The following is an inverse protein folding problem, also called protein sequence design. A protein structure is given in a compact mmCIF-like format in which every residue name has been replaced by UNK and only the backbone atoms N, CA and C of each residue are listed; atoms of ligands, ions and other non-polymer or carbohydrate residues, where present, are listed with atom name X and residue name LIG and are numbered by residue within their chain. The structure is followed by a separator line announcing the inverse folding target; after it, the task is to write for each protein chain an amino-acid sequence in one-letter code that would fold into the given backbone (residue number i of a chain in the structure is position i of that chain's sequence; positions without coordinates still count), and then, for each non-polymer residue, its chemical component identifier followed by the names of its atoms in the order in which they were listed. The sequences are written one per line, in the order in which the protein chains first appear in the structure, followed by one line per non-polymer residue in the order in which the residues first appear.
data_IF_066067102239
#
_entry.id   IF_066067102239
#
_cell.length_a   1.000
_cell.length_b   1.000
_cell.length_c   1.000
_cell.angle_alpha   90.00
_cell.angle_beta   90.00
_cell.angle_gamma   90.00
#
_symmetry.space_group_name_H-M   'P 1'
#
loop_
_entity.id
_entity.type
_entity.pdbx_description
1 polymer ?
#
# COMPACT_ATOMS: atom_id res chain seq x y z
N UNK A 1 -17.65 -3.05 -10.69
CA UNK A 1 -16.88 -4.50 -10.96
C UNK A 1 -17.77 -5.32 -10.44
N UNK A 2 -18.23 -6.56 -10.69
CA UNK A 2 -19.48 -7.16 -10.06
C UNK A 2 -18.67 -7.71 -8.91
N UNK A 3 -19.72 -7.77 -7.89
CA UNK A 3 -19.61 -8.27 -6.63
C UNK A 3 -19.03 -7.32 -5.54
N UNK A 4 -18.83 -5.98 -6.17
CA UNK A 4 -18.30 -4.62 -4.94
C UNK A 4 -19.71 -3.69 -5.35
N UNK A 5 -19.95 -3.18 -4.39
CA UNK A 5 -20.70 -1.75 -3.82
C UNK A 5 -20.00 -0.66 -3.54
N UNK A 6 -20.30 0.40 -4.14
CA UNK A 6 -19.28 1.79 -4.02
C UNK A 6 -20.15 1.89 -2.29
N UNK A 7 -19.48 2.91 -1.48
CA UNK A 7 -20.08 3.30 -0.40
C UNK A 7 -19.40 4.64 -0.35
N UNK A 8 -19.91 5.57 0.79
CA UNK A 8 -19.96 6.97 0.90
C UNK A 8 -17.98 7.22 0.49
N UNK A 9 -18.12 8.20 -0.38
CA UNK A 9 -16.48 8.24 -0.82
C UNK A 9 -16.65 9.52 -0.25
N UNK A 10 -15.11 10.36 0.23
CA UNK A 10 -14.90 11.43 0.54
C UNK A 10 -14.10 12.29 -0.12
N UNK A 11 -14.43 13.46 -0.50
CA UNK A 11 -13.77 14.44 -1.77
C UNK A 11 -13.40 15.88 -1.11
N UNK A 12 -12.46 16.29 -0.57
CA UNK A 12 -11.93 17.20 -0.16
C UNK A 12 -10.87 18.11 -1.22
N UNK A 13 -10.87 17.71 -2.94
CA UNK A 13 -10.03 18.52 -3.41
C UNK A 13 -10.57 19.87 -3.96
N UNK A 14 -12.29 20.27 -3.27
CA UNK A 14 -12.50 21.85 -3.92
C UNK A 14 -12.99 22.57 -2.71
N UNK A 15 -12.24 21.97 -1.41
CA UNK A 15 -12.63 22.68 0.16
C UNK A 15 -11.58 23.33 0.32
N UNK A 16 -11.76 24.72 0.18
CA UNK A 16 -10.10 25.56 0.59
C UNK A 16 -10.00 25.18 2.59
N UNK A 17 -10.96 25.00 3.20
CA UNK A 17 -10.81 24.85 4.66
C UNK A 17 -10.10 23.63 5.46
N UNK A 18 -10.34 22.52 4.13
CA UNK A 18 -9.76 21.08 4.55
C UNK A 18 -8.45 21.34 4.68
N UNK A 19 -7.93 20.90 5.72
CA UNK A 19 -6.09 20.64 6.43
C UNK A 19 -5.73 20.40 5.26
N UNK A 20 -6.09 18.68 4.90
CA UNK A 20 -5.53 18.34 3.60
C UNK A 20 -6.49 18.20 2.52
N UNK A 21 -5.62 18.31 0.89
CA UNK A 21 -6.42 17.49 -0.11
C UNK A 21 -6.29 15.73 0.04
N UNK A 22 -7.16 15.28 -0.24
CA UNK A 22 -7.43 14.02 -0.35
C UNK A 22 -9.36 13.61 -0.64
N UNK A 23 -8.71 12.26 -1.69
CA UNK A 23 -9.79 11.75 -1.91
C UNK A 23 -9.75 10.50 -1.92
N UNK A 24 -10.80 10.05 -1.41
CA UNK A 24 -11.17 8.70 -0.24
C UNK A 24 -12.19 7.51 -1.23
N UNK A 25 -11.77 6.44 -1.59
CA UNK A 25 -13.03 5.80 -2.36
C UNK A 25 -13.72 4.58 -1.21
N UNK A 26 -14.06 4.25 -0.70
CA UNK A 26 -14.57 2.60 -0.52
C UNK A 26 -15.31 1.78 -1.31
N UNK A 27 -14.81 0.60 -1.55
CA UNK A 27 -15.92 -0.35 -1.74
C UNK A 27 -15.96 -1.51 -0.39
N UNK A 28 -16.95 -2.39 -0.88
CA UNK A 28 -17.53 -3.59 -0.18
C UNK A 28 -17.64 -5.02 -0.88
N UNK A 29 -17.13 -6.28 -0.64
CA UNK A 29 -17.61 -7.02 -1.53
C UNK A 29 -18.77 -7.27 -0.95
N UNK A 30 -19.68 -7.99 -1.81
CA UNK A 30 -20.90 -8.05 -1.50
C UNK A 30 -21.09 -9.58 -0.63
N UNK A 31 -22.00 -8.73 0.58
CA UNK A 31 -22.11 -9.70 1.57
C UNK A 31 -20.91 -9.57 3.22
N UNK A 32 -20.07 -8.75 2.64
CA UNK A 32 -19.21 -8.08 3.63
C UNK A 32 -19.85 -7.42 4.83
N UNK A 33 -19.58 -7.60 6.03
CA UNK A 33 -20.11 -7.39 7.42
C UNK A 33 -18.62 -7.30 8.33
N UNK A 34 -18.70 -5.83 8.65
CA UNK A 34 -17.52 -5.56 9.84
C UNK A 34 -18.25 -6.32 11.02
N UNK A 35 -16.90 -6.93 11.31
CA UNK A 35 -17.48 -7.57 12.83
C UNK A 35 -16.24 -7.17 14.18
N UNK A 36 -16.33 -6.98 15.55
CA UNK A 36 -15.45 -7.41 15.75
C UNK A 36 -13.73 -7.66 15.73
N UNK A 37 -14.06 -8.91 14.93
CA UNK A 37 -12.56 -9.63 14.90
C UNK A 37 -12.18 -9.40 13.53
N UNK A 38 -12.83 -7.96 12.73
CA UNK A 38 -12.07 -7.62 11.56
C UNK A 38 -10.60 -6.93 11.80
N UNK A 39 -9.97 -7.52 11.01
CA UNK A 39 -8.79 -6.86 11.31
C UNK A 39 -8.34 -5.75 10.29
N UNK A 40 -7.35 -4.89 10.16
CA UNK A 40 -6.86 -3.51 9.68
C UNK A 40 -6.13 -3.29 9.32
N UNK A 41 -5.97 -3.58 7.70
CA UNK A 41 -4.21 -3.54 7.16
C UNK A 41 -4.45 -2.14 6.42
N UNK A 42 -2.96 -1.54 6.64
CA UNK A 42 -3.17 -0.32 5.64
C UNK A 42 -1.70 -0.69 5.22
N UNK A 43 -1.84 -0.43 3.69
CA UNK A 43 -0.75 -0.58 2.77
C UNK A 43 0.00 0.07 2.33
N UNK A 44 0.71 0.90 2.17
CA UNK A 44 1.26 2.11 1.26
C UNK A 44 1.73 1.60 -0.13
N UNK A 45 0.99 1.56 -1.10
CA UNK A 45 1.06 1.16 -2.76
C UNK A 45 1.24 2.48 -3.34
N UNK A 46 2.90 2.74 -2.86
CA UNK A 46 3.69 3.42 -3.92
C UNK A 46 3.24 3.13 -5.22
N UNK A 47 3.81 4.57 -6.56
CA UNK A 47 3.49 4.43 -8.10
C UNK A 47 4.63 3.29 -8.66
N UNK A 48 5.67 3.03 -7.53
CA UNK A 48 6.98 2.32 -8.42
C UNK A 48 6.61 0.83 -7.91
N UNK A 49 7.43 -0.04 -8.23
CA UNK A 49 7.80 -1.49 -8.18
C UNK A 49 7.22 -1.87 -6.94
N UNK A 50 8.42 -1.23 -6.43
CA UNK A 50 8.28 -1.98 -4.63
C UNK A 50 6.65 -1.63 -4.05
N UNK A 51 5.80 -0.55 -4.28
CA UNK A 51 4.30 -0.29 -3.77
C UNK A 51 3.48 -1.17 -4.93
N UNK A 52 4.00 -1.45 -5.65
CA UNK A 52 2.69 -2.74 -6.42
C UNK A 52 3.14 -4.03 -6.03
N UNK A 53 4.50 -4.31 -5.42
CA UNK A 53 4.30 -5.64 -5.02
C UNK A 53 4.07 -5.66 -3.74
N UNK A 54 3.99 -4.86 -3.01
CA UNK A 54 3.62 -4.50 -1.44
C UNK A 54 2.23 -5.02 -1.39
N UNK A 55 1.45 -4.28 -2.57
CA UNK A 55 -0.21 -4.18 -2.77
C UNK A 55 -0.39 -5.82 -3.17
N UNK A 56 0.15 -6.38 -3.74
CA UNK A 56 -0.20 -7.80 -4.55
C UNK A 56 0.28 -8.84 -3.20
N UNK A 57 1.84 -8.69 -2.86
CA UNK A 57 1.46 -9.42 -1.81
C UNK A 57 0.37 -9.18 -0.39
N UNK A 58 0.26 -8.16 -0.06
CA UNK A 58 -0.91 -7.79 0.91
C UNK A 58 -2.40 -8.90 0.65
N UNK A 59 -2.98 -8.09 -1.12
CA UNK A 59 -3.76 -9.07 -1.54
C UNK A 59 -3.38 -10.84 -1.69
N UNK A 60 -2.04 -11.16 -1.74
CA UNK A 60 -1.96 -12.69 -1.98
C UNK A 60 -1.80 -13.31 -0.54
N UNK A 61 -1.23 -12.87 0.53
CA UNK A 61 -0.42 -13.63 1.15
C UNK A 61 -1.18 -13.26 2.89
N UNK A 62 -1.87 -11.84 2.66
CA UNK A 62 -1.83 -10.99 4.03
C UNK A 62 -2.90 -11.16 4.65
N UNK A 63 -4.23 -10.57 3.77
CA UNK A 63 -5.80 -10.24 4.37
C UNK A 63 -6.32 -11.66 3.81
N UNK A 64 -7.47 -11.65 4.36
CA UNK A 64 -8.50 -12.83 4.79
C UNK A 64 -9.74 -12.28 4.94
N UNK A 65 -11.16 -13.65 4.33
CA UNK A 65 -12.16 -13.12 4.64
C UNK A 65 -12.62 -12.05 5.39
N UNK A 66 -13.37 -11.21 5.63
CA UNK A 66 -13.70 -10.39 6.46
C UNK A 66 -13.04 -9.25 7.06
N UNK A 67 -11.74 -9.30 6.37
CA UNK A 67 -10.73 -8.35 6.28
C UNK A 67 -11.04 -6.67 6.00
N UNK A 68 -10.51 -5.24 6.14
CA UNK A 68 -10.45 -4.27 5.91
C UNK A 68 -9.20 -3.82 5.82
N UNK A 69 -8.82 -3.50 4.02
CA UNK A 69 -7.30 -3.21 3.43
C UNK A 69 -7.36 -1.63 3.24
N UNK A 70 -6.87 -0.83 4.14
CA UNK A 70 -6.72 0.64 3.51
C UNK A 70 -5.32 1.17 2.72
N UNK A 71 -5.80 0.63 1.38
CA UNK A 71 -4.29 1.41 0.24
C UNK A 71 -4.86 2.47 0.06
N UNK A 72 -3.23 2.98 0.99
CA UNK A 72 -2.87 4.15 0.66
C UNK A 72 -1.96 4.72 -0.31
N UNK A 73 -2.45 5.71 -1.49
CA UNK A 73 -1.74 6.59 -2.88
C UNK A 73 -1.29 7.80 -2.27
N UNK A 74 0.24 7.95 -1.76
CA UNK A 74 0.57 9.55 -1.64
C UNK A 74 1.36 9.98 -2.77
N UNK A 75 0.64 10.84 -3.57
CA UNK A 75 1.57 11.85 -4.94
C UNK A 75 2.23 12.66 -4.18
N UNK A 76 3.11 13.16 -5.04
CA UNK A 76 3.70 14.59 -4.58
C UNK A 76 3.11 15.78 -5.10
N UNK A 77 3.25 17.22 -4.52
CA UNK A 77 1.81 18.03 -4.76
C UNK A 77 1.78 18.68 -5.88
N UNK A 78 2.29 18.74 -6.84
CA UNK A 78 2.41 19.27 -8.18
C UNK A 78 1.13 18.25 -8.86
N UNK A 79 0.66 16.92 -8.68
CA UNK A 79 -0.53 16.34 -9.39
C UNK A 79 -1.21 17.25 -8.92
N UNK A 80 -1.51 18.22 -7.74
CA UNK A 80 -2.21 18.52 -7.59
C UNK A 80 -2.54 20.19 -8.94
N UNK A 81 -1.72 20.62 -9.28
CA UNK A 81 -1.72 21.18 -10.61
C UNK A 81 -2.44 20.23 -11.97
N UNK A 82 -2.80 19.07 -12.10
CA UNK A 82 -4.02 18.47 -12.80
C UNK A 82 -5.00 18.88 -12.81
N UNK A 83 -5.98 18.99 -13.90
CA UNK A 83 -7.36 18.99 -13.29
C UNK A 83 -7.92 17.90 -12.47
N UNK A 84 -8.99 18.12 -11.60
CA UNK A 84 -9.27 17.32 -10.56
C UNK A 84 -9.93 16.22 -10.87
N UNK A 85 -10.45 16.27 -11.81
CA UNK A 85 -11.44 14.92 -12.90
C UNK A 85 -10.28 13.58 -13.30
N UNK A 86 -9.23 14.80 -13.52
CA UNK A 86 -8.25 13.51 -13.73
C UNK A 86 -7.26 12.60 -12.70
N UNK A 87 -7.34 13.04 -11.60
CA UNK A 87 -7.25 12.67 -10.46
C UNK A 87 -7.91 11.94 -9.69
N UNK A 88 -9.35 12.32 -9.75
CA UNK A 88 -10.17 11.34 -9.82
C UNK A 88 -10.18 10.17 -10.42
N UNK A 89 -10.07 10.01 -12.08
CA UNK A 89 -10.41 8.89 -12.25
C UNK A 89 -9.05 7.72 -12.60
N UNK A 90 -7.55 8.55 -12.08
CA UNK A 90 -6.59 7.53 -11.79
C UNK A 90 -6.88 7.63 -10.61
N UNK A 91 -7.47 7.66 -9.31
CA UNK A 91 -8.14 7.10 -8.12
C UNK A 91 -9.29 5.96 -8.45
N UNK A 92 -10.18 6.31 -9.63
CA UNK A 92 -11.47 5.10 -9.41
C UNK A 92 -10.49 4.21 -10.32
N UNK A 93 -9.50 4.02 -11.04
CA UNK A 93 -8.94 3.33 -12.36
C UNK A 93 -8.22 2.02 -11.41
N UNK A 94 -7.33 2.70 -10.50
CA UNK A 94 -6.72 2.23 -9.07
C UNK A 94 -7.61 1.53 -8.54
N UNK A 95 -8.80 1.97 -7.68
CA UNK A 95 -9.29 1.02 -6.96
C UNK A 95 -9.86 0.08 -7.64
N UNK A 96 -10.41 -0.17 -9.23
CA UNK A 96 -10.75 -0.76 -9.79
C UNK A 96 -10.00 -2.13 -10.01
N UNK A 97 -8.39 -1.48 -10.43
CA UNK A 97 -7.50 -2.67 -10.44
C UNK A 97 -7.40 -3.67 -9.20
N UNK A 98 -7.59 -2.67 -7.82
CA UNK A 98 -7.35 -3.83 -6.75
C UNK A 98 -8.61 -4.50 -6.50
N UNK A 99 -9.83 -4.46 -6.98
CA UNK A 99 -10.97 -5.29 -7.33
C UNK A 99 -10.73 -6.22 -7.63
N UNK A 100 -10.31 -6.26 -8.98
CA UNK A 100 -9.89 -6.65 -9.66
C UNK A 100 -8.96 -8.17 -9.62
N UNK A 101 -7.82 -7.55 -9.14
CA UNK A 101 -6.49 -8.80 -8.55
C UNK A 101 -7.42 -9.25 -7.20
N UNK A 102 -7.96 -8.93 -6.00
CA UNK A 102 -8.64 -9.14 -4.92
C UNK A 102 -9.59 -10.54 -5.98
N UNK A 103 -10.37 -10.32 -6.47
CA UNK A 103 -11.30 -11.45 -7.61
C UNK A 103 -10.54 -12.05 -8.23
N UNK A 104 -9.25 -11.91 -8.85
CA UNK A 104 -8.75 -13.21 -9.49
C UNK A 104 -7.85 -14.33 -8.48
N UNK A 105 -8.02 -13.65 -7.31
CA UNK A 105 -7.08 -14.31 -6.02
C UNK A 105 -8.38 -15.41 -5.08
N UNK A 106 -9.00 -14.80 -5.12
CA UNK A 106 -10.47 -15.36 -4.51
C UNK A 106 -11.42 -14.19 -4.65
N UNK A 107 -12.66 -15.30 -5.52
CA UNK A 107 -14.20 -14.31 -5.87
C UNK A 107 -14.70 -14.36 -4.57
N UNK A 108 -14.81 -15.40 -3.71
CA UNK A 108 -15.66 -15.51 -2.42
C UNK A 108 -15.10 -14.83 -1.24
N UNK A 109 -13.66 -14.20 -1.41
CA UNK A 109 -13.23 -13.59 -0.38
C UNK A 109 -14.18 -12.45 -0.07
N UNK A 110 -14.82 -12.32 0.93
CA UNK A 110 -15.29 -10.57 1.30
C UNK A 110 -14.34 -9.95 2.01
N UNK A 111 -13.64 -8.87 1.31
CA UNK A 111 -13.54 -7.44 2.17
C UNK A 111 -14.12 -6.25 1.95
N UNK A 112 -13.84 -5.22 2.70
CA UNK A 112 -13.69 -3.74 2.95
C UNK A 112 -12.44 -3.19 2.03
N UNK A 113 -12.75 -2.67 0.91
CA UNK A 113 -11.36 -1.83 0.27
C UNK A 113 -11.33 -0.24 0.69
N UNK A 114 -10.49 0.16 0.79
CA UNK A 114 -10.53 2.29 1.09
C UNK A 114 -9.26 2.19 0.19
N UNK A 115 -9.30 3.01 -0.80
CA UNK A 115 -8.46 3.92 -1.10
C UNK A 115 -7.80 5.15 -0.69
N UNK A 116 -6.91 5.67 0.03
CA UNK A 116 -6.87 6.90 0.51
C UNK A 116 -5.87 7.44 -0.44
N UNK A 117 -6.41 8.43 -1.26
CA UNK A 117 -5.54 9.07 -2.42
C UNK A 117 -5.05 10.46 -2.11
N UNK A 118 -3.91 11.13 -1.52
CA UNK A 118 -3.77 12.01 -0.44
C UNK A 118 -1.75 12.76 -1.20
N UNK A 119 -2.36 13.72 -1.90
CA UNK A 119 -0.86 14.64 -2.39
C UNK A 119 -0.61 15.26 -0.95
N UNK A 120 1.01 14.86 -1.05
CA UNK A 120 1.84 15.94 0.10
C UNK A 120 2.89 15.07 0.45
N UNK A 121 3.18 15.25 1.99
CA UNK A 121 4.47 14.76 2.54
C UNK A 121 4.04 13.07 2.46
N UNK A 122 4.58 12.46 2.40
CA UNK A 122 3.64 11.06 2.70
C UNK A 122 3.64 10.62 4.01
N UNK A 123 4.90 10.70 4.42
CA UNK A 123 5.44 10.12 5.64
C UNK A 123 4.14 11.10 6.83
N UNK A 124 3.64 12.22 6.56
CA UNK A 124 2.67 12.58 7.30
C UNK A 124 1.77 11.96 7.26
N UNK A 125 1.01 11.86 5.83
CA UNK A 125 -0.21 11.44 5.28
C UNK A 125 -0.20 10.24 6.23
N UNK A 126 0.88 9.02 6.36
CA UNK A 126 0.82 8.05 6.71
C UNK A 126 0.85 8.09 8.51
N UNK A 127 1.08 8.79 9.16
CA UNK A 127 1.29 8.91 10.51
C UNK A 127 -0.04 9.55 11.22
N UNK A 128 -0.74 10.19 10.27
CA UNK A 128 -2.69 10.95 10.04
C UNK A 128 -3.38 9.13 9.80
N UNK A 129 -2.90 8.44 8.59
CA UNK A 129 -4.00 7.69 8.43
C UNK A 129 -3.89 6.28 9.42
N UNK A 130 -2.34 6.17 10.25
CA UNK A 130 -2.06 5.11 10.93
C UNK A 130 -2.79 5.65 12.59
N UNK A 131 -2.95 6.84 12.49
CA UNK A 131 -3.95 7.44 13.74
C UNK A 131 -5.31 7.33 13.29
N UNK A 132 -5.90 7.70 12.63
CA UNK A 132 -7.36 7.61 11.92
C UNK A 132 -7.95 6.32 11.93
N UNK A 133 -6.90 5.38 11.28
CA UNK A 133 -7.92 3.95 10.97
C UNK A 133 -7.20 3.24 11.78
N UNK A 134 -6.07 3.14 12.52
CA UNK A 134 -5.59 1.99 13.76
C UNK A 134 -5.25 1.12 13.49
N UNK A 135 -4.71 0.55 12.21
CA UNK A 135 -4.33 -0.87 11.34
C UNK A 135 -3.56 -1.66 12.51
N UNK A 136 -4.16 -2.98 12.36
CA UNK A 136 -3.23 -4.27 13.26
C UNK A 136 -1.67 -4.29 12.82
N UNK A 137 -1.45 -3.83 11.30
CA UNK A 137 0.21 -4.08 10.41
C UNK A 137 -0.17 -2.65 9.34
N UNK A 138 1.12 -2.20 9.20
CA UNK A 138 1.55 -1.25 8.27
C UNK A 138 2.29 -2.23 7.32
N UNK A 139 1.78 -2.27 5.84
CA UNK A 139 2.63 -2.92 4.46
C UNK A 139 3.15 -2.16 3.73
N UNK A 140 4.83 -2.21 3.50
CA UNK A 140 4.96 -1.26 2.89
C UNK A 140 6.44 -1.73 2.22
N UNK A 141 6.32 -1.44 0.72
CA UNK A 141 7.74 -1.93 -0.14
C UNK A 141 9.82 -1.39 0.71
N UNK A 142 9.87 -2.38 -0.24
CA UNK A 142 11.86 -1.81 0.36
C UNK A 142 12.07 -1.31 -0.54
N UNK A 143 11.20 -0.13 -0.91
CA UNK A 143 11.61 0.79 -1.58
C UNK A 143 10.97 2.09 -1.30
N UNK A 144 11.24 3.28 -2.19
CA UNK A 144 10.98 4.53 -1.87
C UNK A 144 11.65 4.94 -3.00
N UNK A 145 11.29 6.54 -3.66
CA UNK A 145 12.25 7.49 -4.51
C UNK A 145 13.45 7.51 -3.77
N UNK A 146 14.47 6.39 -4.32
CA UNK A 146 15.90 7.48 -3.59
C UNK A 146 16.74 7.97 -4.46
N UNK A 147 16.73 9.16 -4.52
CA UNK A 147 17.72 9.73 -6.12
C UNK A 147 19.12 9.63 -5.82
N UNK A 148 19.53 8.68 -4.99
CA UNK A 148 21.06 7.96 -5.04
C UNK A 148 21.01 7.05 -5.79
N UNK A 149 20.66 6.34 -6.41
CA UNK A 149 20.61 5.24 -7.51
C UNK A 149 21.57 5.52 -8.40
N UNK A 150 21.94 6.91 -8.47
CA UNK A 150 23.35 7.13 -9.53
C UNK A 150 24.71 6.20 -9.12
N UNK A 151 24.64 6.50 -8.25
CA UNK A 151 26.56 6.28 -7.81
C UNK A 151 26.74 4.66 -6.95
N UNK A 152 26.04 3.56 -7.21
CA UNK A 152 26.42 2.34 -7.03
C UNK A 152 26.84 2.39 -5.26
N UNK A 153 26.49 2.83 -4.65
CA UNK A 153 26.71 3.05 -3.34
C UNK A 153 25.36 3.07 -2.34
N UNK A 154 23.89 2.25 -2.71
CA UNK A 154 23.14 2.42 -2.11
C UNK A 154 21.93 1.17 -2.31
N UNK A 155 22.54 0.14 -1.50
CA UNK A 155 21.42 -1.36 -1.19
C UNK A 155 21.02 -0.71 0.29
N UNK A 156 20.11 0.41 0.36
CA UNK A 156 19.79 0.95 1.57
C UNK A 156 18.12 0.36 1.17
N UNK A 157 17.18 0.29 2.60
CA UNK A 157 16.09 0.38 3.15
C UNK A 157 15.34 1.64 2.44
N UNK A 158 14.38 1.35 1.57
CA UNK A 158 13.24 2.65 1.35
C UNK A 158 13.21 3.75 2.30
N UNK A 159 12.98 5.19 1.63
CA UNK A 159 12.41 6.34 2.47
C UNK A 159 11.34 6.06 3.51
N UNK A 160 10.42 5.45 3.26
CA UNK A 160 9.38 4.86 3.24
C UNK A 160 9.40 3.88 4.80
N UNK A 161 10.19 2.67 4.10
CA UNK A 161 10.04 1.57 5.32
C UNK A 161 11.11 1.85 6.24
N UNK A 162 12.23 2.67 5.71
CA UNK A 162 12.64 3.24 7.49
C UNK A 162 12.28 3.77 8.13
N UNK A 163 11.61 4.82 7.12
CA UNK A 163 10.46 5.86 8.03
C UNK A 163 9.57 5.05 9.25
N UNK A 164 8.51 3.89 8.52
CA UNK A 164 8.16 3.17 9.46
C UNK A 164 8.81 2.60 10.40
N UNK A 165 9.88 1.71 9.99
CA UNK A 165 10.32 0.97 11.25
C UNK A 165 10.95 1.78 12.18
N UNK A 166 11.07 2.97 11.95
CA UNK A 166 11.63 3.98 13.22
C UNK A 166 10.63 4.38 14.00
N UNK A 167 9.27 4.93 13.39
CA UNK A 167 8.68 5.72 14.09
C UNK A 167 6.88 4.89 14.29
N UNK A 168 7.00 4.18 13.32
CA UNK A 168 5.68 3.41 13.50
C UNK A 168 4.94 3.01 14.77
N UNK A 169 3.95 3.43 15.53
CA UNK A 169 3.32 2.98 16.93
C UNK A 169 2.49 1.24 16.17
N UNK A 170 2.42 1.26 15.15
CA UNK A 170 1.62 -0.44 14.69
C UNK A 170 3.03 -1.47 13.92
N UNK A 171 2.72 -2.47 14.42
CA UNK A 171 3.69 -3.43 13.22
C UNK A 171 3.70 -3.04 11.99
N UNK A 172 5.06 -2.82 11.71
CA UNK A 172 5.29 -3.27 10.40
C UNK A 172 5.83 -4.26 9.36
N UNK A 173 5.46 -4.50 8.24
CA UNK A 173 5.63 -5.96 7.60
C UNK A 173 6.44 -5.36 6.11
N UNK A 174 7.76 -5.39 6.42
CA UNK A 174 8.23 -4.62 4.40
C UNK A 174 8.58 -5.75 3.43
N UNK A 175 7.33 -5.70 2.66
CA UNK A 175 7.30 -6.65 1.05
C UNK A 175 8.43 -6.42 0.88
N UNK A 176 9.24 -7.61 -0.10
CA UNK A 176 10.41 -7.60 -0.68
C UNK A 176 10.29 -8.40 -2.25
N UNK A 177 10.19 -7.60 -3.33
CA UNK A 177 10.52 -8.50 -4.88
C UNK A 177 10.93 -9.59 -4.39
N UNK A 178 9.98 -10.74 -5.16
CA UNK A 178 10.67 -12.05 -5.62
C UNK A 178 11.75 -11.81 -6.23
N UNK A 179 12.09 -11.24 -7.46
CA UNK A 179 13.05 -11.67 -8.00
C UNK A 179 14.46 -10.86 -7.18
N UNK A 180 14.44 -9.79 -6.41
CA UNK A 180 15.63 -9.76 -5.51
C UNK A 180 15.87 -10.71 -4.30
N UNK A 181 15.06 -11.56 -4.09
CA UNK A 181 15.29 -12.64 -2.72
C UNK A 181 15.59 -13.63 -3.83
N UNK A 182 15.15 -14.23 -4.99
CA UNK A 182 15.55 -14.70 -6.01
C UNK A 182 17.28 -14.93 -6.44
N UNK A 183 17.44 -13.66 -6.65
CA UNK A 183 18.94 -13.09 -6.84
C UNK A 183 19.91 -13.03 -5.71
N UNK A 184 19.38 -12.84 -4.56
CA UNK A 184 19.78 -12.43 -2.74
C UNK A 184 20.29 -14.13 -2.71
N UNK A 185 19.84 -15.00 -3.09
CA UNK A 185 19.41 -16.63 -2.61
C UNK A 185 20.89 -16.78 -3.73
N UNK A 186 20.76 -16.69 -5.04
CA UNK A 186 21.90 -17.15 -6.13
C UNK A 186 23.03 -16.17 -5.32
N UNK A 187 22.73 -15.55 -5.11
CA UNK A 187 24.54 -14.96 -4.53
C UNK A 187 24.81 -15.38 -3.56
N UNK A 188 23.93 -16.11 -2.58
CA UNK A 188 24.19 -16.95 -1.48
C UNK A 188 24.36 -17.71 -1.44
N UNK A 189 23.97 -19.01 -2.50
CA UNK A 189 24.65 -20.19 -2.86
C UNK A 189 25.82 -19.85 -4.00
N UNK A 190 26.06 -18.65 -3.97
CA UNK A 190 27.07 -18.77 -5.26
C UNK A 190 28.95 -18.08 -4.52
N UNK A 191 28.27 -17.91 -2.97
CA UNK A 191 29.37 -17.64 -1.49
C UNK A 191 30.15 -19.03 -1.16
N UNK A 192 31.37 -18.78 -1.67
CA UNK A 192 32.32 -19.97 -1.43
C UNK A 192 32.72 -20.05 0.20
N UNK A 193 32.91 -18.67 0.77
CA UNK A 193 32.95 -18.39 2.01
C UNK A 193 32.41 -18.71 3.16
N UNK A 194 30.80 -19.28 2.97
CA UNK A 194 29.58 -19.33 3.67
C UNK A 194 29.39 -20.93 3.74
N UNK A 195 30.19 -21.27 4.44
CA UNK A 195 30.14 -23.06 5.01
C UNK A 195 28.30 -23.60 5.42
N UNK A 196 28.52 -24.54 4.49
CA UNK A 196 27.20 -25.58 4.94
C UNK A 196 26.78 -25.81 6.32
N UNK A 197 26.44 -24.66 6.89
CA UNK A 197 26.00 -24.57 8.56
C UNK A 197 24.27 -25.48 8.55
N UNK A 198 23.49 -25.78 6.82
CA UNK A 198 22.73 -26.45 7.34
C UNK A 198 22.13 -27.00 6.21
N UNK A 199 22.93 -28.08 6.39
CA UNK A 199 22.32 -29.86 6.02
C UNK A 199 21.71 -30.04 6.85
#
# INVERSE_FOLDING_TARGET
TPGYTPKVSFDTFENPAASMFSFTLQVKSEGYQRSRNTRVFLCAASMDESGREALDWALESLVQDGDELIVFRGVDEDVLDKPHNILRDEAREFMRVIQEKNMAIDSERKLSLILEYIPGKITDSLDRLIALYRPDSVVVGTRGRSVWQGMGMGMGVGSISRYCLSHSPVPVIVVRPERKFRKAMEKRKADPKRGRHFE
#
